data_IF_081776983715
#
_entry.id   IF_081776983715
#
_cell.length_a   1.000
_cell.length_b   1.000
_cell.length_c   1.000
_cell.angle_alpha   90.00
_cell.angle_beta   90.00
_cell.angle_gamma   90.00
#
_symmetry.space_group_name_H-M   'P 1'
#
loop_
_entity.id
_entity.type
_entity.pdbx_description
1 polymer ?
#
# COMPACT_ATOMS: atom_id res chain seq x y z
N UNK A 1 5.55 -24.16 32.31
CA UNK A 1 6.28 -23.45 31.47
C UNK A 1 5.19 -24.07 29.83
N UNK A 2 4.89 -22.99 29.17
CA UNK A 2 4.41 -23.32 27.98
C UNK A 2 5.36 -22.93 27.03
N UNK A 3 5.95 -23.83 25.77
CA UNK A 3 7.11 -23.46 25.06
C UNK A 3 6.30 -22.24 23.82
N UNK A 4 7.13 -20.94 24.69
CA UNK A 4 6.93 -20.22 23.27
C UNK A 4 6.85 -20.50 22.07
N UNK A 5 6.20 -20.70 20.74
CA UNK A 5 5.61 -21.79 19.28
C UNK A 5 6.59 -20.83 18.66
N UNK A 6 7.41 -20.72 17.85
CA UNK A 6 8.23 -20.17 16.80
C UNK A 6 6.89 -20.14 15.42
N UNK A 7 6.90 -18.91 14.75
CA UNK A 7 6.71 -18.82 13.85
C UNK A 7 6.71 -20.33 12.77
N UNK A 8 7.61 -21.09 12.69
CA UNK A 8 7.64 -22.17 12.23
C UNK A 8 6.63 -22.77 12.38
N UNK A 9 5.96 -23.03 13.76
CA UNK A 9 5.13 -24.47 13.76
C UNK A 9 3.99 -23.73 13.40
N UNK A 10 3.64 -22.27 12.97
CA UNK A 10 2.10 -22.07 11.91
C UNK A 10 2.35 -22.60 10.42
N UNK A 11 0.90 -23.23 10.33
CA UNK A 11 1.26 -23.93 8.85
C UNK A 11 -0.12 -23.22 8.16
N UNK A 12 -0.97 -22.92 9.04
CA UNK A 12 -2.53 -22.74 8.45
C UNK A 12 -2.61 -20.89 9.41
N UNK A 13 -3.18 -19.75 8.35
CA UNK A 13 -3.53 -18.35 8.32
C UNK A 13 -4.93 -18.06 8.03
N UNK A 14 -5.75 -17.61 8.72
CA UNK A 14 -7.35 -17.44 8.51
C UNK A 14 -6.97 -16.10 7.77
N UNK A 15 -7.99 -15.46 6.41
CA UNK A 15 -7.84 -14.36 6.14
C UNK A 15 -9.04 -13.95 5.96
N UNK A 16 -9.11 -12.58 6.53
CA UNK A 16 -10.48 -11.91 7.02
C UNK A 16 -10.15 -10.28 6.27
N UNK A 17 -11.89 -10.08 5.82
CA UNK A 17 -11.83 -8.45 4.97
C UNK A 17 -12.88 -8.10 6.38
N UNK A 18 -12.55 -7.32 6.91
CA UNK A 18 -13.02 -6.48 8.29
C UNK A 18 -13.47 -8.08 9.11
N UNK A 19 -14.49 -8.31 9.63
CA UNK A 19 -14.87 -9.13 10.26
C UNK A 19 -15.14 -10.73 9.55
N UNK A 20 -15.60 -10.38 8.17
CA UNK A 20 -15.33 -11.86 7.18
C UNK A 20 -14.40 -12.66 7.38
N UNK A 21 -14.65 -13.94 7.39
CA UNK A 21 -13.52 -14.95 6.68
C UNK A 21 -13.95 -14.72 5.58
N UNK A 22 -12.95 -14.80 4.43
CA UNK A 22 -12.71 -14.28 3.37
C UNK A 22 -11.86 -15.61 2.46
N UNK A 23 -10.84 -16.43 3.04
CA UNK A 23 -10.00 -17.62 3.27
C UNK A 23 -8.99 -17.81 3.91
N UNK A 24 -8.36 -19.24 3.31
CA UNK A 24 -7.07 -19.56 4.35
C UNK A 24 -5.65 -19.28 3.39
N UNK A 25 -4.63 -18.93 4.15
CA UNK A 25 -3.42 -19.33 3.16
C UNK A 25 -3.16 -21.19 4.30
N UNK A 26 -2.63 -21.75 3.00
CA UNK A 26 -2.06 -23.04 3.95
C UNK A 26 -0.52 -22.98 3.23
N UNK A 27 0.67 -23.09 4.39
CA UNK A 27 2.03 -23.67 4.10
C UNK A 27 1.92 -25.19 3.79
N UNK A 28 2.45 -25.50 2.41
CA UNK A 28 2.78 -27.02 2.74
C UNK A 28 3.87 -27.56 2.85
N UNK A 29 4.30 -28.62 2.75
CA UNK A 29 5.61 -29.58 2.90
C UNK A 29 6.85 -28.90 1.42
N UNK A 30 7.85 -28.22 1.81
CA UNK A 30 8.58 -27.64 0.69
C UNK A 30 8.35 -26.34 0.33
N UNK A 31 7.53 -25.71 1.77
CA UNK A 31 7.37 -24.10 1.60
C UNK A 31 6.62 -23.37 0.61
N UNK A 32 5.74 -24.50 -0.31
CA UNK A 32 4.52 -24.25 -1.12
C UNK A 32 3.67 -23.65 -0.32
N UNK A 33 2.98 -22.04 -0.45
CA UNK A 33 1.83 -21.11 0.00
C UNK A 33 0.92 -21.37 -1.01
N UNK A 34 -0.10 -21.76 -0.19
CA UNK A 34 -1.63 -21.64 -1.11
C UNK A 34 -2.72 -20.98 -0.59
N UNK A 35 -3.20 -20.55 -1.35
CA UNK A 35 -4.83 -19.62 -0.94
C UNK A 35 -5.82 -20.12 -1.22
N UNK A 36 -6.68 -20.34 -0.78
CA UNK A 36 -8.36 -20.89 -0.75
C UNK A 36 -9.10 -19.94 -0.19
N UNK A 37 -9.78 -19.65 -1.07
CA UNK A 37 -11.37 -18.47 -0.92
C UNK A 37 -12.28 -19.50 -0.14
N UNK A 38 -12.87 -18.97 1.22
CA UNK A 38 -13.35 -19.61 1.83
C UNK A 38 -15.40 -19.97 1.12
N UNK A 39 -15.56 -21.14 1.47
CA UNK A 39 -17.15 -21.22 0.51
C UNK A 39 -17.94 -20.68 1.06
N UNK A 40 -18.16 -19.95 2.20
CA UNK A 40 -18.99 -19.32 2.30
C UNK A 40 -19.04 -17.59 1.84
N UNK A 41 -17.88 -16.97 1.84
CA UNK A 41 -17.15 -15.88 0.92
C UNK A 41 -17.48 -16.05 -0.41
N UNK A 42 -16.94 -17.58 -0.93
CA UNK A 42 -17.66 -17.61 -2.42
C UNK A 42 -18.88 -17.62 -3.05
N UNK A 43 -19.82 -18.18 -1.69
CA UNK A 43 -21.86 -18.04 -2.01
C UNK A 43 -21.98 -17.21 -2.03
N UNK A 44 -21.10 -15.69 -1.86
CA UNK A 44 -21.41 -14.00 -1.80
C UNK A 44 -21.61 -13.58 -3.00
N UNK A 45 -20.64 -14.53 -3.90
CA UNK A 45 -20.03 -13.98 -5.08
C UNK A 45 -19.05 -12.90 -5.06
N UNK A 46 -18.45 -13.30 -3.62
CA UNK A 46 -16.77 -12.41 -3.45
C UNK A 46 -17.24 -11.20 -3.09
N UNK A 47 -18.48 -10.36 -2.50
CA UNK A 47 -18.89 -9.47 -1.59
C UNK A 47 -18.83 -9.38 -0.25
N UNK A 48 -18.02 -8.22 1.07
CA UNK A 48 -17.43 -7.30 -0.11
C UNK A 48 -15.89 -7.86 -0.54
N UNK A 49 -15.34 -7.22 -1.65
CA UNK A 49 -14.06 -7.75 -2.52
C UNK A 49 -13.23 -7.58 -2.12
N UNK A 50 -12.36 -8.50 -2.15
CA UNK A 50 -11.03 -8.61 -1.67
C UNK A 50 -10.25 -8.07 -2.64
N UNK A 51 -10.10 -8.53 -3.95
CA UNK A 51 -8.93 -8.12 -4.99
C UNK A 51 -10.25 -8.00 -6.30
N UNK A 52 -9.66 -7.00 -6.95
CA UNK A 52 -10.35 -7.06 -8.40
C UNK A 52 -9.38 -8.40 -9.59
N UNK A 53 -8.39 -8.76 -8.74
CA UNK A 53 -7.25 -9.74 -9.74
C UNK A 53 -7.92 -11.23 -9.41
N UNK A 54 -8.98 -11.02 -8.40
CA UNK A 54 -9.74 -12.37 -7.67
C UNK A 54 -10.96 -12.31 -8.35
N UNK A 55 -11.83 -11.53 -9.42
CA UNK A 55 -12.81 -11.11 -10.17
C UNK A 55 -12.17 -11.76 -11.62
N UNK A 56 -13.49 -12.60 -11.85
CA UNK A 56 -13.56 -12.80 -13.44
C UNK A 56 -13.69 -11.35 -14.48
N UNK A 57 -13.51 -11.26 -15.50
CA UNK A 57 -14.20 -10.05 -16.64
C UNK A 57 -15.53 -10.56 -16.45
N UNK A 58 -16.26 -11.28 -16.63
CA UNK A 58 -17.72 -11.92 -16.48
C UNK A 58 -18.44 -11.56 -15.35
N UNK A 59 -17.87 -11.28 -14.00
CA UNK A 59 -18.26 -10.64 -12.52
C UNK A 59 -18.30 -12.19 -11.65
N UNK A 60 -17.61 -12.71 -11.79
CA UNK A 60 -17.86 -14.12 -10.84
C UNK A 60 -16.48 -14.00 -10.33
N UNK A 61 -16.48 -14.98 -9.42
CA UNK A 61 -14.77 -15.20 -8.99
C UNK A 61 -14.37 -16.21 -9.74
N UNK A 62 -12.74 -15.90 -9.82
CA UNK A 62 -11.61 -16.75 -10.31
C UNK A 62 -11.30 -18.11 -9.79
N UNK A 63 -10.71 -18.78 -10.10
CA UNK A 63 -10.02 -20.17 -9.46
C UNK A 63 -8.94 -19.92 -8.33
N UNK A 64 -9.02 -20.54 -7.08
CA UNK A 64 -7.83 -20.04 -6.74
C UNK A 64 -6.34 -19.85 -7.14
N UNK A 65 -6.06 -18.76 -6.61
CA UNK A 65 -4.41 -18.58 -7.03
C UNK A 65 -3.73 -20.37 -6.95
N UNK A 66 -2.78 -20.30 -7.71
CA UNK A 66 -1.88 -21.69 -7.55
C UNK A 66 -1.10 -21.50 -6.62
N UNK A 67 -0.55 -22.81 -5.85
CA UNK A 67 0.24 -22.67 -4.57
C UNK A 67 1.56 -21.72 -5.40
N UNK A 68 2.34 -21.09 -4.24
CA UNK A 68 3.85 -20.83 -4.89
C UNK A 68 4.73 -21.00 -3.91
N UNK A 69 6.03 -21.33 -4.52
CA UNK A 69 7.29 -22.31 -3.32
C UNK A 69 7.51 -20.54 -3.15
N UNK A 70 8.18 -20.71 -1.60
CA UNK A 70 9.11 -19.54 -1.18
C UNK A 70 8.70 -18.45 -1.30
N UNK A 71 6.93 -17.87 -1.40
CA UNK A 71 6.56 -16.68 -1.68
C UNK A 71 4.90 -16.94 -1.34
N UNK A 72 4.56 -15.64 -0.99
CA UNK A 72 3.01 -15.68 -1.27
C UNK A 72 2.14 -15.59 -2.44
N UNK A 73 0.91 -16.06 -2.43
CA UNK A 73 0.43 -15.19 -3.94
C UNK A 73 0.12 -13.65 -3.56
N UNK A 74 -0.25 -12.80 -4.90
CA UNK A 74 0.70 -11.67 -5.40
C UNK A 74 0.07 -10.79 -4.42
N UNK A 75 -1.49 -10.90 -3.99
CA UNK A 75 -2.06 -9.84 -3.20
C UNK A 75 -1.38 -9.70 -2.15
N UNK A 76 -1.33 -10.68 -1.74
CA UNK A 76 -0.37 -10.88 -0.19
C UNK A 76 0.36 -10.70 -0.01
N UNK A 77 1.83 -10.76 -1.13
CA UNK A 77 3.09 -10.05 -1.11
C UNK A 77 3.20 -8.80 -1.05
N UNK A 78 1.88 -8.45 -1.73
CA UNK A 78 2.01 -7.17 -2.03
C UNK A 78 1.63 -6.32 -0.87
N UNK A 79 1.11 -6.73 0.19
CA UNK A 79 0.68 -5.94 1.85
C UNK A 79 1.97 -6.36 2.41
N UNK A 80 2.92 -6.91 2.50
CA UNK A 80 4.68 -6.94 3.19
C UNK A 80 5.26 -6.16 2.87
N UNK A 81 5.95 -5.34 3.88
CA UNK A 81 7.09 -4.15 3.95
C UNK A 81 8.26 -5.32 2.91
N UNK A 82 8.64 -3.67 2.03
CA UNK A 82 9.52 -3.99 1.40
C UNK A 82 11.04 -3.55 1.30
N UNK A 83 12.41 -3.58 0.64
CA UNK A 83 13.58 -3.39 1.10
C UNK A 83 14.08 -3.25 2.38
N UNK A 84 14.35 -1.83 2.77
CA UNK A 84 15.03 -1.26 3.91
C UNK A 84 13.99 -1.66 5.37
N UNK A 85 12.48 -1.58 5.05
CA UNK A 85 11.64 -1.99 5.95
C UNK A 85 11.58 -3.03 6.34
N UNK A 86 11.32 -3.82 5.39
CA UNK A 86 11.74 -5.76 5.26
C UNK A 86 12.69 -5.94 6.75
N UNK A 87 13.81 -5.96 6.07
CA UNK A 87 14.90 -6.33 6.55
C UNK A 87 15.16 -5.60 8.19
N UNK A 88 14.62 -4.36 8.48
CA UNK A 88 14.28 -4.26 9.73
C UNK A 88 13.34 -5.13 10.36
N UNK A 89 12.37 -5.20 10.20
CA UNK A 89 11.29 -5.98 10.87
C UNK A 89 11.52 -7.21 10.38
N UNK A 90 12.21 -7.97 9.40
CA UNK A 90 13.07 -9.38 9.94
C UNK A 90 14.04 -9.19 10.90
N UNK A 91 14.99 -8.20 11.38
CA UNK A 91 15.78 -7.71 12.45
C UNK A 91 15.10 -8.33 13.42
N UNK A 92 13.54 -6.86 13.47
CA UNK A 92 13.02 -6.86 14.61
C UNK A 92 12.59 -8.55 15.74
N UNK A 93 11.48 -8.72 14.65
CA UNK A 93 11.19 -10.55 14.93
C UNK A 93 12.22 -11.22 14.30
N UNK A 94 13.41 -11.13 14.82
CA UNK A 94 14.62 -12.32 14.41
C UNK A 94 13.75 -13.30 15.02
N UNK A 95 13.51 -13.72 16.38
CA UNK A 95 13.01 -14.74 17.15
C UNK A 95 11.84 -15.91 16.14
N UNK A 96 10.88 -15.11 15.50
CA UNK A 96 9.89 -15.61 14.93
C UNK A 96 9.45 -15.81 13.24
N UNK A 97 10.94 -14.87 12.99
CA UNK A 97 10.35 -14.91 10.87
C UNK A 97 11.95 -15.45 10.78
N UNK A 98 11.58 -16.39 9.72
CA UNK A 98 12.77 -16.67 8.99
C UNK A 98 13.32 -15.27 7.96
N UNK A 99 14.76 -15.16 8.01
CA UNK A 99 14.99 -13.74 6.95
C UNK A 99 14.07 -14.23 5.49
N UNK A 100 13.97 -13.31 4.40
CA UNK A 100 13.20 -14.14 3.48
C UNK A 100 12.38 -14.43 3.09
N UNK A 101 11.32 -14.89 4.23
CA UNK A 101 10.09 -15.77 4.40
C UNK A 101 9.02 -14.87 4.38
N UNK A 102 8.03 -15.11 3.32
CA UNK A 102 7.07 -14.43 3.37
C UNK A 102 6.21 -14.70 4.31
N UNK A 103 5.73 -16.21 4.47
CA UNK A 103 4.90 -16.55 4.84
C UNK A 103 4.89 -16.19 6.73
N UNK A 104 5.85 -16.57 7.45
CA UNK A 104 6.32 -16.10 8.62
C UNK A 104 5.86 -14.27 8.42
N UNK A 105 6.17 -13.78 7.77
CA UNK A 105 6.84 -12.37 7.99
C UNK A 105 5.09 -12.22 7.96
N UNK A 106 4.06 -12.40 7.33
CA UNK A 106 2.53 -12.01 7.03
C UNK A 106 2.34 -12.57 8.29
N UNK A 107 2.52 -13.98 9.24
CA UNK A 107 1.70 -14.39 9.96
C UNK A 107 2.15 -13.72 11.68
N UNK A 108 3.15 -12.35 11.14
CA UNK A 108 3.60 -11.60 12.41
C UNK A 108 2.80 -10.73 12.00
N UNK A 109 2.89 -9.94 11.00
CA UNK A 109 2.77 -9.02 11.02
C UNK A 109 0.88 -8.74 10.29
N UNK A 110 0.06 -9.93 10.24
CA UNK A 110 -0.89 -10.03 9.71
C UNK A 110 -2.04 -9.16 10.15
N UNK A 111 -1.93 -8.92 11.61
CA UNK A 111 -3.41 -8.47 12.63
C UNK A 111 -3.43 -6.84 12.25
N UNK A 112 -2.08 -6.02 11.69
CA UNK A 112 -2.30 -4.59 10.94
C UNK A 112 -1.72 -4.48 9.52
N UNK A 113 -2.25 -5.01 8.37
CA UNK A 113 -1.83 -5.02 7.46
C UNK A 113 -2.55 -3.42 6.54
N UNK A 114 -2.10 -2.64 4.99
CA UNK A 114 -2.56 -1.60 4.87
C UNK A 114 -4.45 -2.17 4.25
N UNK A 115 -5.75 -1.63 4.47
CA UNK A 115 -7.01 -1.46 4.31
C UNK A 115 -7.02 -2.63 5.45
N UNK A 116 -8.22 -2.85 5.09
CA UNK A 116 -9.21 -3.68 6.19
C UNK A 116 -8.90 -5.49 6.01
N UNK A 117 -7.90 -5.97 5.32
CA UNK A 117 -7.39 -7.01 5.44
C UNK A 117 -6.73 -7.43 6.73
N UNK A 118 -7.19 -8.55 7.30
CA UNK A 118 -6.18 -9.04 8.47
C UNK A 118 -6.17 -10.13 8.01
N UNK A 119 -4.35 -10.83 8.83
CA UNK A 119 -4.30 -12.40 8.51
C UNK A 119 -3.46 -12.67 9.76
N UNK A 120 -4.55 -13.75 9.89
CA UNK A 120 -4.27 -14.18 11.37
C UNK A 120 -3.89 -15.81 11.72
N UNK A 121 -3.06 -16.53 12.59
CA UNK A 121 -3.64 -17.98 12.77
C UNK A 121 -4.62 -18.73 12.91
N UNK A 122 -4.74 -19.76 12.20
CA UNK A 122 -6.34 -20.21 12.32
C UNK A 122 -6.42 -20.75 13.70
N UNK A 123 -7.66 -21.13 14.28
CA UNK A 123 -7.68 -21.47 15.79
C UNK A 123 -7.26 -22.65 15.57
N UNK A 124 -6.59 -23.20 17.36
CA UNK A 124 -5.85 -24.33 17.43
C UNK A 124 -4.42 -24.21 16.72
N UNK A 125 -3.65 -23.54 16.10
CA UNK A 125 -2.65 -23.19 15.85
C UNK A 125 -2.23 -22.23 16.72
N UNK A 126 -0.81 -22.71 17.23
CA UNK A 126 -0.41 -21.46 18.09
C UNK A 126 -0.15 -20.30 17.62
N UNK A 127 -1.14 -19.21 18.35
CA UNK A 127 -0.67 -18.05 18.03
C UNK A 127 0.96 -18.24 18.32
N UNK A 128 1.39 -16.86 17.68
CA UNK A 128 2.72 -16.04 17.59
C UNK A 128 2.62 -15.44 19.10
N UNK A 129 2.85 -16.78 20.08
CA UNK A 129 3.19 -15.58 21.33
C UNK A 129 4.23 -14.52 21.31
N UNK A 130 3.58 -13.42 21.52
CA UNK A 130 4.65 -12.18 21.86
C UNK A 130 4.99 -12.66 22.29
N UNK A 131 6.71 -13.06 22.09
CA UNK A 131 7.81 -13.18 23.13
C UNK A 131 7.39 -11.65 24.00
N UNK A 132 6.97 -12.01 25.76
CA UNK A 132 7.59 -11.35 26.27
C UNK A 132 8.33 -10.19 26.21
N UNK A 133 8.23 -9.58 25.32
CA UNK A 133 9.26 -8.02 25.68
C UNK A 133 8.20 -7.51 26.31
N UNK A 134 8.86 -7.47 27.57
CA UNK A 134 8.38 -7.31 28.96
C UNK A 134 8.73 -4.93 28.27
N UNK A 135 7.58 -4.51 28.24
CA UNK A 135 7.75 -3.27 27.52
C UNK A 135 7.96 -2.40 26.25
N UNK A 136 8.33 -3.50 25.46
CA UNK A 136 8.55 -2.31 24.09
C UNK A 136 7.44 -2.86 23.21
N UNK A 137 7.29 -1.59 22.96
CA UNK A 137 5.95 -1.52 21.47
C UNK A 137 6.15 -2.63 20.49
N UNK A 138 5.39 -2.95 19.75
CA UNK A 138 5.27 -3.69 19.11
C UNK A 138 5.36 -2.86 17.49
N UNK A 139 6.30 -2.70 17.01
CA UNK A 139 6.63 -2.06 16.18
C UNK A 139 5.79 -3.32 14.67
N UNK A 140 4.51 -2.28 14.59
CA UNK A 140 3.56 -3.40 13.23
C UNK A 140 3.81 -2.14 12.28
N UNK A 141 3.91 -3.06 11.23
CA UNK A 141 4.02 -1.97 9.45
C UNK A 141 3.95 -2.41 8.36
N UNK A 142 2.94 -2.13 7.18
CA UNK A 142 3.19 -2.67 6.07
C UNK A 142 2.90 -1.56 5.65
N UNK A 143 4.04 -0.86 4.47
CA UNK A 143 4.10 -0.16 3.84
C UNK A 143 5.35 0.11 2.76
N UNK A 144 5.47 -0.47 1.41
CA UNK A 144 6.47 -0.53 0.37
C UNK A 144 6.82 1.19 0.35
N UNK A 145 8.41 1.03 0.11
CA UNK A 145 8.87 2.73 -0.04
C UNK A 145 10.46 2.40 0.26
N UNK A 146 11.18 2.88 -0.74
CA UNK A 146 12.57 3.56 -0.29
C UNK A 146 12.82 4.32 1.25
N UNK A 147 11.87 5.50 1.76
CA UNK A 147 11.89 5.97 3.09
C UNK A 147 11.03 5.20 3.94
N UNK A 148 11.57 5.33 5.19
CA UNK A 148 11.40 4.59 6.39
C UNK A 148 9.76 5.45 6.68
N UNK A 149 8.94 4.03 6.66
CA UNK A 149 7.37 4.79 7.35
C UNK A 149 6.94 3.56 8.13
N UNK A 150 6.83 4.02 9.54
CA UNK A 150 5.81 3.96 10.68
C UNK A 150 4.37 4.04 10.43
N UNK A 151 3.41 3.12 10.98
CA UNK A 151 2.39 3.11 11.72
C UNK A 151 2.45 3.79 13.34
N UNK A 152 1.78 4.96 13.66
CA UNK A 152 1.77 5.34 14.23
C UNK A 152 0.40 5.95 15.10
N UNK A 153 -0.16 6.25 16.70
CA UNK A 153 -1.13 6.95 16.72
C UNK A 153 -0.38 8.39 18.00
N UNK A 154 -1.40 9.44 17.58
CA UNK A 154 -1.36 10.59 18.41
C UNK A 154 -1.64 10.47 19.47
N UNK A 155 -0.92 10.61 20.90
CA UNK A 155 -1.34 10.49 22.09
C UNK A 155 -2.32 11.55 22.58
N UNK A 156 -3.66 11.30 23.25
CA UNK A 156 -4.30 12.01 23.34
C UNK A 156 -3.72 13.03 25.16
N UNK A 157 -3.26 12.32 25.48
CA UNK A 157 -2.94 12.23 27.30
C UNK A 157 -2.00 13.39 27.16
N UNK A 158 -2.06 13.57 28.55
CA UNK A 158 -1.37 15.36 29.15
C UNK A 158 0.20 15.50 28.94
N UNK A 159 0.59 15.71 27.69
CA UNK A 159 1.91 15.76 27.14
C UNK A 159 2.05 15.50 25.73
N UNK A 160 1.04 14.95 24.76
CA UNK A 160 1.00 14.77 23.40
C UNK A 160 2.04 13.89 22.84
N UNK A 161 2.03 13.77 21.95
CA UNK A 161 3.28 12.80 21.30
C UNK A 161 2.75 12.01 20.36
N UNK A 162 3.53 11.17 19.68
CA UNK A 162 3.19 10.06 18.44
C UNK A 162 4.07 8.71 18.87
N UNK A 163 3.41 7.46 19.49
CA UNK A 163 3.55 6.44 19.74
C UNK A 163 3.32 5.55 18.30
N UNK A 164 3.93 4.39 18.85
CA UNK A 164 3.96 3.10 17.55
C UNK A 164 2.34 2.67 18.71
N UNK A 165 1.59 2.18 17.76
CA UNK A 165 0.53 1.24 18.14
C UNK A 165 0.91 0.15 18.85
N UNK A 166 0.14 -0.30 20.39
CA UNK A 166 0.21 -1.33 21.12
C UNK A 166 -0.71 -2.50 21.44
N UNK A 167 -0.40 -3.56 21.40
CA UNK A 167 -1.71 -4.71 21.88
C UNK A 167 -2.05 -4.72 20.20
N UNK A 168 -3.44 -4.05 20.29
CA UNK A 168 -4.34 -4.29 19.59
C UNK A 168 -4.83 -2.87 19.27
N UNK A 169 -4.26 -1.62 19.63
CA UNK A 169 -4.37 -0.69 18.73
C UNK A 169 -3.65 -0.98 17.57
N UNK A 170 -4.17 0.55 16.62
CA UNK A 170 -4.46 0.44 15.29
C UNK A 170 -3.72 2.05 15.12
N UNK A 171 -2.68 1.86 14.24
CA UNK A 171 -1.63 3.24 14.01
C UNK A 171 -2.93 4.06 13.02
N UNK A 172 -3.33 5.50 13.13
CA UNK A 172 -4.52 6.21 12.35
C UNK A 172 -3.60 7.21 11.54
N UNK A 173 -2.46 7.36 11.84
CA UNK A 173 -1.00 8.08 10.85
C UNK A 173 -0.29 7.09 10.39
N UNK A 174 0.15 7.69 9.10
CA UNK A 174 1.55 6.96 8.71
C UNK A 174 2.64 7.94 8.94
N UNK A 175 3.88 7.63 9.58
CA UNK A 175 5.03 8.84 10.23
C UNK A 175 6.15 8.24 8.84
N UNK A 176 6.48 9.34 7.91
CA UNK A 176 7.79 8.96 6.81
C UNK A 176 8.60 9.83 7.27
N UNK A 177 9.55 8.97 7.54
CA UNK A 177 10.66 9.98 8.25
C UNK A 177 11.64 10.10 6.87
N UNK A 178 12.75 11.42 7.66
CA UNK A 178 13.85 11.85 6.59
C UNK A 178 14.60 11.01 6.12
N UNK A 179 15.05 11.33 5.00
CA UNK A 179 15.96 10.26 4.37
C UNK A 179 17.60 10.97 4.30
N UNK A 180 18.22 9.89 4.79
CA UNK A 180 20.06 10.77 4.39
C UNK A 180 20.32 10.36 2.63
N UNK A 181 19.77 9.61 2.19
CA UNK A 181 20.02 9.52 0.53
C UNK A 181 19.36 10.48 -0.59
N UNK A 182 18.24 11.12 0.16
CA UNK A 182 17.26 12.07 -0.11
C UNK A 182 16.61 13.70 0.89
N UNK A 183 17.55 14.35 1.34
CA UNK A 183 17.32 15.20 1.77
C UNK A 183 16.62 16.20 1.68
N UNK A 184 15.44 16.08 2.61
CA UNK A 184 14.21 17.18 2.33
C UNK A 184 12.87 16.34 2.00
N UNK A 185 13.55 15.42 1.54
CA UNK A 185 11.86 14.43 1.25
C UNK A 185 10.89 14.55 2.00
N UNK A 186 10.93 14.69 2.85
CA UNK A 186 9.05 14.74 3.87
C UNK A 186 8.84 15.86 3.19
N UNK A 187 9.67 17.10 3.45
CA UNK A 187 9.08 18.47 2.75
C UNK A 187 8.58 18.44 1.57
N UNK A 188 9.54 17.98 0.69
CA UNK A 188 8.63 17.60 -0.47
C UNK A 188 8.07 17.05 -0.92
N UNK A 189 7.20 15.80 -0.47
CA UNK A 189 5.99 15.42 -0.42
C UNK A 189 5.08 16.11 0.55
N UNK A 190 5.27 16.79 1.17
CA UNK A 190 4.58 17.63 2.21
C UNK A 190 4.14 19.14 0.62
N UNK A 191 4.91 19.76 0.20
CA UNK A 191 5.18 20.32 -0.38
C UNK A 191 4.07 19.62 -1.77
N UNK A 192 4.42 18.83 -2.59
CA UNK A 192 3.36 18.41 -3.69
C UNK A 192 2.21 18.13 -2.80
N UNK A 193 1.89 17.29 -2.09
CA UNK A 193 0.39 17.27 -1.54
C UNK A 193 -0.60 18.74 -1.24
N UNK A 194 0.31 19.25 -0.79
CA UNK A 194 -0.38 20.86 -0.54
C UNK A 194 -0.69 21.70 -1.85
N UNK A 195 0.18 21.45 -3.06
CA UNK A 195 0.04 21.57 -4.21
C UNK A 195 -1.14 20.61 -5.18
N UNK A 196 -1.55 19.40 -4.72
CA UNK A 196 -2.55 18.85 -5.15
C UNK A 196 -3.90 19.37 -4.31
N UNK A 197 -3.98 19.44 -3.42
CA UNK A 197 -4.94 19.86 -2.69
C UNK A 197 -5.40 21.23 -3.06
N UNK A 198 -4.44 22.32 -3.34
CA UNK A 198 -4.77 23.55 -3.79
C UNK A 198 -5.50 23.42 -5.44
N UNK A 199 -5.00 22.57 -6.18
CA UNK A 199 -5.72 22.71 -7.37
C UNK A 199 -6.97 21.54 -7.23
N UNK A 200 -7.60 21.17 -6.26
CA UNK A 200 -8.73 20.22 -5.95
C UNK A 200 -8.76 19.20 -6.32
N UNK A 201 -7.81 18.45 -5.89
CA UNK A 201 -7.57 17.06 -5.90
C UNK A 201 -7.99 16.56 -4.22
N UNK A 202 -8.28 15.23 -4.27
CA UNK A 202 -8.64 14.79 -2.88
C UNK A 202 -6.42 14.10 -2.24
N UNK A 203 -6.35 14.90 -1.06
CA UNK A 203 -5.67 14.39 -0.59
C UNK A 203 -5.63 14.28 1.12
N UNK A 204 -5.36 13.19 1.64
CA UNK A 204 -5.55 12.95 3.06
C UNK A 204 -4.41 14.49 4.06
N UNK A 205 -4.96 14.38 5.28
CA UNK A 205 -4.67 15.25 6.03
C UNK A 205 -3.21 15.04 6.43
N UNK A 206 -2.46 16.23 6.80
CA UNK A 206 -0.90 15.52 6.79
C UNK A 206 -0.27 16.97 7.42
N UNK A 207 0.30 16.54 8.13
CA UNK A 207 1.71 17.68 8.86
C UNK A 207 2.79 17.31 8.88
N UNK A 208 3.76 18.43 9.43
CA UNK A 208 5.26 18.11 9.32
C UNK A 208 5.22 18.65 11.03
N UNK A 209 6.20 17.28 11.63
CA UNK A 209 6.39 17.19 13.32
C UNK A 209 7.84 16.96 13.26
N UNK A 210 8.40 17.84 14.51
CA UNK A 210 10.07 17.45 14.91
C UNK A 210 9.74 15.73 15.17
N UNK A 211 10.88 14.97 15.24
CA UNK A 211 11.61 13.64 15.36
C UNK A 211 11.07 13.74 16.96
N UNK A 212 11.50 14.83 17.56
CA UNK A 212 11.52 14.63 19.03
C UNK A 212 10.17 14.39 19.97
N UNK A 213 8.91 14.36 19.01
CA UNK A 213 7.80 13.91 18.95
C UNK A 213 7.50 12.61 19.18
N UNK A 214 8.16 11.85 18.56
CA UNK A 214 8.29 10.28 18.98
C UNK A 214 8.52 9.67 19.98
N UNK A 215 7.91 8.77 20.93
CA UNK A 215 8.16 8.02 22.35
C UNK A 215 8.22 6.50 21.53
N UNK A 216 9.59 5.84 22.29
CA UNK A 216 9.31 4.45 22.17
C UNK A 216 9.75 3.79 20.93
N UNK A 217 10.61 4.69 19.90
CA UNK A 217 10.88 4.23 18.84
C UNK A 217 12.15 3.34 18.53
N UNK A 218 11.61 2.03 17.92
CA UNK A 218 13.19 1.06 18.11
C UNK A 218 14.72 1.03 17.66
N UNK A 219 15.52 0.70 18.31
CA UNK A 219 16.67 1.15 18.43
C UNK A 219 17.20 1.09 16.71
N UNK A 220 16.53 -0.08 16.09
CA UNK A 220 16.45 -0.23 14.92
C UNK A 220 16.05 0.93 13.74
N UNK A 221 15.53 2.01 14.23
CA UNK A 221 14.93 2.94 13.68
C UNK A 221 15.68 4.18 14.27
N UNK A 222 16.53 3.93 14.87
CA UNK A 222 17.10 5.28 15.61
C UNK A 222 18.10 5.88 14.94
N UNK A 223 18.56 5.35 13.40
CA UNK A 223 19.81 5.59 12.61
C UNK A 223 18.89 6.43 11.64
N UNK A 224 17.85 7.43 12.18
CA UNK A 224 17.12 8.04 11.15
C UNK A 224 17.89 9.26 10.70
N UNK A 225 17.73 10.00 9.81
CA UNK A 225 17.89 10.80 9.26
C UNK A 225 17.58 12.18 10.18
N UNK A 226 18.56 13.10 10.55
CA UNK A 226 18.22 14.79 11.22
C UNK A 226 17.04 15.06 10.10
N UNK A 227 16.18 15.80 10.44
CA UNK A 227 15.20 16.92 9.71
C UNK A 227 13.45 16.31 10.45
N UNK A 228 12.58 17.28 9.81
CA UNK A 228 10.86 16.78 9.73
C UNK A 228 10.35 15.54 9.41
N UNK A 229 9.22 14.88 10.14
CA UNK A 229 8.93 13.79 9.64
C UNK A 229 7.50 14.31 9.28
N UNK A 230 7.10 13.47 8.03
CA UNK A 230 5.64 13.79 7.56
C UNK A 230 4.74 12.75 8.17
N UNK A 231 3.98 13.00 8.57
CA UNK A 231 2.53 12.65 9.08
C UNK A 231 1.54 12.66 8.47
N UNK A 232 1.10 11.20 7.68
CA UNK A 232 -0.65 11.72 6.94
C UNK A 232 -0.94 10.76 7.76
N UNK A 233 -2.44 11.23 7.77
CA UNK A 233 -2.91 10.23 8.23
C UNK A 233 -3.53 9.44 6.77
N UNK A 234 -4.18 8.18 7.70
CA UNK A 234 -4.93 7.18 7.26
C UNK A 234 -5.95 6.77 6.82
N UNK A 235 -5.98 7.00 5.03
CA UNK A 235 -7.06 6.92 4.61
C UNK A 235 -8.02 5.65 4.73
N UNK A 236 -7.38 4.83 4.90
CA UNK A 236 -7.82 3.44 5.38
C UNK A 236 -7.95 3.28 6.71
N UNK A 237 -8.43 3.99 7.46
CA UNK A 237 -8.96 4.46 8.61
C UNK A 237 -9.80 4.96 8.99
N UNK A 238 -11.02 4.57 9.43
CA UNK A 238 -12.22 5.90 9.75
C UNK A 238 -12.22 6.25 10.98
N UNK A 239 -13.21 7.15 11.01
CA UNK A 239 -12.92 7.80 12.48
C UNK A 239 -12.89 7.37 13.90
N UNK A 240 -13.90 6.03 13.60
CA UNK A 240 -14.80 5.54 14.81
C UNK A 240 -13.78 4.15 15.13
N UNK A 241 -12.49 3.96 14.41
CA UNK A 241 -11.39 3.05 13.93
C UNK A 241 -11.85 2.29 12.93
N UNK A 242 -12.99 2.17 12.48
CA UNK A 242 -13.25 1.10 11.05
C UNK A 242 -12.14 1.06 10.12
N UNK A 243 -12.17 -0.03 9.82
CA UNK A 243 -11.10 -0.46 8.47
C UNK A 243 -11.62 0.04 7.24
N UNK A 244 -11.37 0.52 6.52
CA UNK A 244 -11.59 0.99 5.41
C UNK A 244 -10.90 -0.16 4.33
N UNK A 245 -11.34 -0.99 3.12
CA UNK A 245 -10.37 -1.48 2.26
C UNK A 245 -9.86 -1.06 1.55
N UNK A 246 -8.81 -1.49 1.15
CA UNK A 246 -8.01 -0.47 -0.35
C UNK A 246 -6.69 -2.04 -0.79
N UNK A 247 -6.52 -1.80 -1.82
CA UNK A 247 -5.49 -2.13 -2.92
C UNK A 247 -5.27 -1.71 -3.76
N UNK A 248 -3.86 -1.74 -4.38
CA UNK A 248 -2.84 -1.07 -4.95
C UNK A 248 -2.69 -1.94 -6.26
N UNK A 249 -2.59 -1.25 -7.48
CA UNK A 249 -3.01 -1.79 -9.12
C UNK A 249 -2.04 -2.94 -8.88
N UNK A 250 -0.89 -3.16 -8.28
CA UNK A 250 -0.07 -4.23 -8.60
C UNK A 250 -0.63 -5.55 -7.53
N UNK A 251 -1.08 -5.47 -6.87
CA UNK A 251 -2.81 -6.44 -6.27
C UNK A 251 -3.40 -6.36 -7.29
N UNK A 252 -3.84 -5.35 -8.13
CA UNK A 252 -5.15 -5.50 -9.28
C UNK A 252 -4.59 -6.50 -10.43
N UNK A 253 -3.91 -5.99 -10.71
CA UNK A 253 -3.06 -6.77 -11.67
C UNK A 253 -2.26 -7.70 -11.70
N UNK A 254 -2.40 -8.66 -10.07
CA UNK A 254 -1.98 -9.82 -9.57
C UNK A 254 -0.39 -9.77 -9.77
N UNK A 255 0.42 -8.57 -10.18
CA UNK A 255 1.85 -8.59 -9.93
C UNK A 255 2.12 -8.85 -8.79
N UNK A 256 3.40 -9.13 -8.92
CA UNK A 256 4.47 -9.29 -7.54
C UNK A 256 4.99 -7.81 -7.30
N UNK A 257 5.57 -7.67 -6.40
CA UNK A 257 6.47 -6.07 -5.57
C UNK A 257 7.20 -6.09 -6.60
N UNK A 258 8.27 -6.56 -7.70
CA UNK A 258 9.26 -6.51 -8.14
C UNK A 258 8.83 -6.21 -9.48
N UNK A 259 7.57 -6.06 -9.76
CA UNK A 259 7.27 -5.77 -10.67
C UNK A 259 6.08 -4.21 -11.03
N UNK A 260 6.56 -4.01 -9.73
CA UNK A 260 5.90 -2.83 -9.97
C UNK A 260 6.04 -1.76 -10.91
N UNK A 261 7.00 -1.62 -11.51
CA UNK A 261 7.51 -0.58 -12.23
C UNK A 261 7.21 -0.50 -13.64
N UNK A 262 7.05 -2.35 -14.65
CA UNK A 262 6.92 -2.98 -15.58
C UNK A 262 6.15 -4.18 -15.99
N UNK A 263 5.38 -4.00 -14.78
CA UNK A 263 4.10 -5.23 -14.96
C UNK A 263 2.80 -5.08 -15.80
N UNK A 264 2.71 -3.33 -15.79
CA UNK A 264 1.68 -2.65 -16.51
C UNK A 264 2.50 -1.19 -16.91
N UNK A 265 1.33 -0.69 -17.87
CA UNK A 265 0.99 0.88 -18.28
C UNK A 265 0.29 1.93 -17.42
N UNK A 266 0.60 3.17 -17.66
CA UNK A 266 -0.72 4.17 -16.98
C UNK A 266 -1.68 3.79 -17.66
N UNK A 267 -2.02 3.53 -19.16
CA UNK A 267 -3.29 3.30 -19.84
C UNK A 267 -4.11 2.29 -19.57
N UNK A 268 -3.09 0.80 -18.66
CA UNK A 268 -3.70 -0.01 -18.17
C UNK A 268 -4.75 0.50 -16.74
N UNK A 269 -4.10 1.15 -16.35
CA UNK A 269 -4.94 1.60 -14.62
C UNK A 269 -6.20 2.37 -15.19
N UNK A 270 -5.72 3.36 -15.98
CA UNK A 270 -7.37 4.00 -16.57
C UNK A 270 -8.09 3.34 -16.76
N UNK A 271 -7.86 2.18 -17.62
CA UNK A 271 -8.91 1.27 -18.11
C UNK A 271 -9.30 0.03 -17.22
N UNK A 272 -9.21 0.52 -16.25
CA UNK A 272 -9.76 -0.35 -14.85
C UNK A 272 -10.87 0.61 -14.34
N UNK A 273 -9.91 1.72 -14.08
CA UNK A 273 -11.09 2.39 -13.89
C UNK A 273 -12.03 3.25 -14.17
N UNK A 274 -11.80 3.39 -15.94
CA UNK A 274 -13.16 3.18 -16.55
C UNK A 274 -14.08 2.14 -16.67
N UNK A 275 -13.75 1.13 -16.35
CA UNK A 275 -14.35 -0.62 -16.73
C UNK A 275 -15.15 -0.39 -15.27
N UNK A 276 -14.45 -0.07 -14.37
CA UNK A 276 -14.60 -0.84 -12.81
C UNK A 276 -15.37 0.46 -11.73
N UNK A 277 -14.85 1.68 -12.09
CA UNK A 277 -15.61 2.69 -11.53
C UNK A 277 -16.55 3.33 -12.83
N UNK A 278 -15.63 4.47 -13.16
CA UNK A 278 -16.53 4.72 -13.98
C UNK A 278 -15.31 5.63 -15.19
N UNK A 279 -16.25 6.49 -16.28
CA UNK A 279 -14.89 7.29 -16.98
C UNK A 279 -14.77 8.26 -16.21
N UNK A 280 -15.66 9.08 -15.06
CA UNK A 280 -14.77 10.34 -14.49
C UNK A 280 -13.74 9.92 -13.60
N UNK A 281 -13.63 8.62 -12.56
CA UNK A 281 -12.49 8.38 -12.07
C UNK A 281 -11.35 7.86 -13.16
N UNK A 282 -11.22 7.98 -13.96
CA UNK A 282 -10.11 7.66 -15.42
C UNK A 282 -9.65 8.83 -15.59
N UNK A 283 -10.64 10.11 -15.83
CA UNK A 283 -10.25 10.75 -15.61
C UNK A 283 -9.69 11.52 -14.79
N UNK A 284 -10.10 11.71 -13.63
CA UNK A 284 -9.13 11.75 -12.32
C UNK A 284 -8.28 11.40 -12.27
N UNK A 285 -7.68 9.86 -12.81
CA UNK A 285 -6.40 9.59 -12.68
C UNK A 285 -5.75 9.98 -13.81
N UNK A 286 -6.14 10.80 -14.86
CA UNK A 286 -5.43 11.43 -16.00
C UNK A 286 -4.81 12.62 -15.20
N UNK A 287 -6.11 13.26 -14.48
CA UNK A 287 -5.69 15.07 -13.92
C UNK A 287 -4.14 14.62 -13.06
N UNK A 288 -4.14 13.35 -11.84
CA UNK A 288 -3.07 13.20 -11.09
C UNK A 288 -1.93 12.47 -11.87
N UNK A 289 -2.02 11.88 -12.80
CA UNK A 289 -0.95 11.90 -13.28
C UNK A 289 -0.98 12.72 -14.49
N UNK A 290 -1.04 13.90 -15.14
CA UNK A 290 -0.38 15.05 -15.39
C UNK A 290 0.16 15.76 -14.63
N UNK A 291 -0.51 15.75 -13.39
CA UNK A 291 0.30 16.77 -12.28
C UNK A 291 1.12 15.78 -11.43
N UNK A 292 1.42 15.21 -11.48
CA UNK A 292 2.82 13.62 -10.94
C UNK A 292 4.11 14.02 -12.24
N UNK A 293 3.56 14.23 -13.65
CA UNK A 293 4.26 14.67 -14.61
C UNK A 293 4.90 15.93 -14.52
N UNK A 294 3.70 16.94 -14.47
CA UNK A 294 4.74 18.70 -13.85
C UNK A 294 5.30 18.22 -13.01
N UNK A 295 4.87 17.67 -11.93
CA UNK A 295 6.09 18.00 -10.86
C UNK A 295 7.14 16.97 -10.79
N UNK A 296 7.64 16.10 -11.96
CA UNK A 296 8.74 15.48 -12.00
C UNK A 296 8.76 14.60 -10.89
N UNK A 297 7.86 13.51 -10.67
CA UNK A 297 7.58 12.22 -9.87
C UNK A 297 7.47 11.39 -10.82
N UNK A 298 9.34 10.73 -10.69
CA UNK A 298 9.15 9.27 -11.46
C UNK A 298 8.91 8.34 -10.76
N UNK A 299 8.87 8.25 -9.76
CA UNK A 299 8.35 6.88 -8.86
C UNK A 299 6.80 6.57 -8.44
N UNK A 300 5.84 7.15 -9.65
CA UNK A 300 4.71 6.88 -9.35
C UNK A 300 4.18 5.37 -9.77
N UNK A 301 4.81 4.53 -9.82
CA UNK A 301 4.89 2.98 -9.85
C UNK A 301 3.56 2.32 -9.78
N UNK A 302 3.12 1.14 -9.89
CA UNK A 302 1.55 0.44 -9.69
C UNK A 302 1.24 0.56 -8.13
N UNK A 303 2.08 0.74 -6.69
CA UNK A 303 1.46 0.66 -5.63
C UNK A 303 1.23 1.88 -5.26
N UNK A 304 1.68 3.34 -6.05
CA UNK A 304 1.01 4.51 -5.64
C UNK A 304 0.14 4.66 -6.18
N UNK A 305 -0.70 3.80 -6.13
CA UNK A 305 -2.30 4.11 -6.96
C UNK A 305 -2.78 2.85 -6.53
N UNK A 306 -4.08 3.11 -5.56
CA UNK A 306 -5.24 2.66 -4.84
C UNK A 306 -6.46 2.63 -4.97
N UNK A 307 -6.79 1.50 -5.34
CA UNK A 307 -8.29 1.63 -4.97
C UNK A 307 -8.61 1.18 -3.57
N UNK A 308 -9.91 2.05 -2.99
CA UNK A 308 -10.65 2.51 -2.02
C UNK A 308 -11.98 1.62 -1.52
N UNK A 309 -12.42 0.73 -1.21
CA UNK A 309 -13.83 0.79 -0.64
C UNK A 309 -14.54 1.05 0.05
N UNK A 310 -14.99 2.21 -0.22
CA UNK A 310 -16.10 2.69 1.03
C UNK A 310 -17.38 1.97 1.46
N UNK A 311 -17.82 2.03 2.65
CA UNK A 311 -19.30 1.52 2.78
C UNK A 311 -19.21 -0.17 3.06
N UNK A 312 -19.61 -0.51 2.44
CA UNK A 312 -20.25 -2.19 2.42
C UNK A 312 -19.33 -3.40 1.46
N UNK A 313 -17.87 -2.25 0.91
CA UNK A 313 -17.16 -2.61 -0.26
C UNK A 313 -17.29 -3.36 -1.28
N UNK A 314 -18.11 -2.96 -1.67
CA UNK A 314 -18.53 -3.46 -2.75
C UNK A 314 -18.20 -2.58 -4.13
N UNK A 315 -18.68 -1.49 -4.03
CA UNK A 315 -18.43 -0.65 -5.05
C UNK A 315 -16.65 0.03 -4.86
N UNK A 316 -15.64 0.56 -5.98
CA UNK A 316 -14.53 0.51 -5.43
C UNK A 316 -14.88 2.17 -5.88
N UNK A 317 -13.69 3.17 -5.46
CA UNK A 317 -13.30 4.64 -5.94
C UNK A 317 -11.84 4.32 -6.15
N UNK A 318 -11.48 5.68 -7.11
CA UNK A 318 -10.42 5.84 -6.73
C UNK A 318 -9.33 6.30 -5.15
N UNK A 319 -8.66 5.84 -4.50
CA UNK A 319 -7.95 6.63 -3.30
C UNK A 319 -7.59 8.00 -3.37
N UNK A 320 -7.65 8.63 -2.02
CA UNK A 320 -7.16 9.66 -1.98
C UNK A 320 -5.20 9.79 -2.29
N UNK A 321 -4.74 10.75 -3.07
CA UNK A 321 -3.55 11.13 -3.41
C UNK A 321 -2.79 10.69 -2.42
N UNK A 322 -1.11 10.05 -2.56
CA UNK A 322 -0.44 9.78 -1.70
C UNK A 322 0.86 9.73 -2.33
N UNK A 323 2.56 9.70 -1.88
CA UNK A 323 3.63 9.16 -2.23
C UNK A 323 3.90 10.85 -3.50
N UNK A 324 3.32 11.26 -3.24
CA UNK A 324 3.59 12.73 -4.14
C UNK A 324 4.48 13.91 -4.12
N UNK A 325 5.86 12.92 -4.60
CA UNK A 325 7.08 13.72 -4.06
C UNK A 325 7.62 13.61 -5.73
N UNK A 326 8.52 15.17 -5.80
CA UNK A 326 9.13 15.45 -6.92
C UNK A 326 10.54 14.70 -6.95
N UNK A 327 11.30 13.52 -7.82
CA UNK A 327 12.12 12.70 -8.30
C UNK A 327 13.29 13.41 -8.73
N UNK A 328 13.17 14.28 -9.53
CA UNK A 328 13.52 14.68 -10.40
C UNK A 328 15.16 15.55 -9.84
N UNK A 329 14.62 16.33 -8.77
CA UNK A 329 15.66 17.37 -7.89
C UNK A 329 16.94 16.24 -7.38
N UNK A 330 16.43 14.92 -7.16
CA UNK A 330 17.88 13.83 -6.45
C UNK A 330 17.89 12.92 -7.46
N UNK A 331 17.07 12.74 -8.68
CA UNK A 331 17.46 11.85 -9.98
C UNK A 331 17.04 12.66 -11.18
N UNK A 332 18.48 13.41 -11.63
CA UNK A 332 17.91 14.24 -13.00
C UNK A 332 17.56 13.71 -14.18
N UNK A 333 18.13 12.53 -14.57
CA UNK A 333 17.83 11.35 -15.43
C UNK A 333 16.57 11.09 -15.29
N UNK A 334 16.18 10.77 -14.30
CA UNK A 334 14.70 10.17 -14.16
C UNK A 334 13.83 10.37 -15.15
N UNK A 335 12.92 9.14 -15.69
CA UNK A 335 11.76 9.12 -16.15
C UNK A 335 11.00 8.38 -15.50
N UNK A 336 9.34 8.37 -15.88
CA UNK A 336 8.30 8.18 -15.31
C UNK A 336 8.39 6.13 -14.96
N UNK A 337 8.02 5.87 -13.94
CA UNK A 337 7.65 4.75 -13.47
C UNK A 337 6.91 3.47 -14.39
N UNK A 338 5.73 4.23 -15.17
CA UNK A 338 4.95 3.79 -15.46
C UNK A 338 4.59 4.35 -17.04
N UNK A 339 5.11 3.49 -18.41
CA UNK A 339 5.28 4.14 -19.47
C UNK A 339 3.56 5.34 -19.76
N UNK A 340 3.78 6.58 -20.35
CA UNK A 340 2.37 7.13 -21.06
C UNK A 340 2.72 7.56 -22.44
N UNK A 341 1.83 6.36 -22.58
CA UNK A 341 1.84 6.06 -24.10
C UNK A 341 3.14 5.56 -24.89
N UNK A 342 3.72 4.30 -24.22
CA UNK A 342 4.68 4.17 -24.80
C UNK A 342 6.05 5.04 -24.57
N UNK A 343 5.75 6.10 -24.12
CA UNK A 343 7.22 7.02 -23.31
C UNK A 343 7.54 6.87 -21.72
N UNK A 344 8.44 6.81 -21.65
CA UNK A 344 8.86 7.34 -19.76
C UNK A 344 9.67 8.56 -19.82
N UNK A 345 10.84 8.97 -20.77
CA UNK A 345 11.54 10.36 -20.48
C UNK A 345 10.50 11.11 -20.31
N UNK A 346 10.88 12.07 -19.40
CA UNK A 346 10.02 13.46 -19.71
C UNK A 346 10.01 14.14 -20.46
N UNK A 347 11.00 14.61 -21.14
CA UNK A 347 10.98 15.62 -22.47
C UNK A 347 10.62 14.86 -23.48
N UNK A 348 10.64 13.36 -23.31
CA UNK A 348 9.24 12.69 -24.37
C UNK A 348 7.96 12.79 -24.65
N UNK A 349 7.12 13.79 -23.68
CA UNK A 349 5.76 13.65 -23.06
C UNK A 349 5.21 15.04 -24.31
N UNK A 350 5.06 14.56 -25.23
CA UNK A 350 4.27 15.44 -26.52
C UNK A 350 2.64 15.21 -26.33
N UNK A 351 1.96 16.22 -27.15
CA UNK A 351 0.60 15.80 -26.59
C UNK A 351 0.46 14.53 -27.41
N UNK A 352 0.68 14.33 -28.58
CA UNK A 352 1.07 12.39 -29.22
C UNK A 352 1.07 11.56 -28.51
N UNK A 353 1.64 11.47 -27.23
CA UNK A 353 1.54 10.82 -26.17
C UNK A 353 0.41 10.25 -25.15
N UNK A 354 -0.54 11.30 -24.71
CA UNK A 354 -1.59 11.27 -24.32
C UNK A 354 -2.71 10.84 -25.50
N UNK A 355 -2.74 11.15 -26.62
CA UNK A 355 -3.69 10.63 -27.41
C UNK A 355 -3.49 9.03 -27.66
N UNK A 356 -2.15 8.88 -27.51
CA UNK A 356 -1.84 7.11 -27.44
C UNK A 356 -2.39 6.40 -26.59
N UNK A 357 -2.10 7.35 -24.98
CA UNK A 357 -2.70 6.87 -23.75
C UNK A 357 -4.07 6.63 -24.06
N UNK A 358 -5.30 7.56 -24.34
CA UNK A 358 -6.27 7.86 -24.55
C UNK A 358 -7.05 6.60 -25.28
N UNK A 359 -6.45 5.99 -26.73
CA UNK A 359 -6.76 5.50 -27.36
C UNK A 359 -6.44 4.00 -26.60
N UNK A 360 -5.28 3.48 -25.98
CA UNK A 360 -5.07 2.30 -25.53
C UNK A 360 -5.91 2.81 -24.40
N UNK A 361 -6.03 3.57 -23.42
CA UNK A 361 -7.14 3.28 -22.65
C UNK A 361 -8.56 3.24 -22.09
N UNK A 362 -8.77 2.92 -23.95
CA UNK A 362 -10.31 3.51 -24.44
C UNK A 362 -10.95 4.63 -24.09
N UNK A 363 -10.61 5.53 -23.92
CA UNK A 363 -11.25 6.73 -23.36
C UNK A 363 -11.32 7.71 -24.36
N UNK A 364 -12.19 8.40 -24.77
CA UNK A 364 -12.41 9.81 -25.57
C UNK A 364 -11.24 10.24 -25.92
N UNK A 365 -10.21 10.81 -26.47
CA UNK A 365 -9.36 11.71 -26.68
C UNK A 365 -8.96 12.68 -26.64
N UNK A 366 -10.47 13.48 -26.81
CA UNK A 366 -10.64 15.09 -27.02
C UNK A 366 -10.88 15.32 -25.21
N UNK A 367 -12.03 14.44 -24.19
CA UNK A 367 -11.41 14.13 -23.12
C UNK A 367 -10.67 14.33 -22.23
N UNK A 368 -9.74 13.21 -22.52
CA UNK A 368 -8.22 13.36 -22.29
C UNK A 368 -7.30 14.68 -22.15
N UNK A 369 -7.34 14.93 -23.07
CA UNK A 369 -6.51 16.27 -23.76
C UNK A 369 -6.91 17.51 -22.81
N UNK A 370 -8.53 17.68 -22.64
CA UNK A 370 -9.08 19.09 -21.86
C UNK A 370 -8.31 18.62 -20.66
N UNK A 371 -8.79 17.36 -19.55
CA UNK A 371 -8.02 17.11 -18.45
C UNK A 371 -6.54 17.75 -18.12
N UNK A 372 -5.89 17.18 -19.19
CA UNK A 372 -4.47 17.53 -18.90
C UNK A 372 -4.42 18.85 -19.37
N UNK A 373 -4.82 19.83 -20.43
CA UNK A 373 -5.09 20.96 -20.16
C UNK A 373 -4.88 22.04 -19.15
N UNK A 374 -6.55 21.32 -18.67
CA UNK A 374 -7.38 22.04 -17.26
C UNK A 374 -5.88 21.94 -16.17
N UNK A 375 -5.47 20.60 -15.92
CA UNK A 375 -4.49 20.77 -14.76
C UNK A 375 -3.38 21.81 -14.96
N UNK A 376 -2.53 21.67 -16.08
CA UNK A 376 -1.84 22.32 -16.50
C UNK A 376 -1.57 23.85 -16.04
N UNK A 377 -2.79 24.19 -16.19
CA UNK A 377 -3.54 25.83 -16.22
C UNK A 377 -3.66 26.13 -14.98
N UNK A 378 -4.15 25.45 -13.88
CA UNK A 378 -4.34 25.30 -12.68
C UNK A 378 -2.80 25.37 -11.78
#
# INVERSE_FOLDING_TARGET
MTAVRTAETITVLDVFLNSAKVGTIVRTPGDFNAFSLDPAYRATGGIPVLSLSLRAASGGLRKDPRPVAGSLPPFFANLLPEDRLREAMEKHHAGNVRSGNDFDLLATLGADLPGAVRVLPSDGQPGIGAAPTQGRPKARFSLAGVQMKLSVMKNTGKGGGLTLPLGDDEGQYIAKFPSTAFPGVSENEFANLALAEAIGMNVPERELVSRDQFEGIPEEFETLAEGLVLLVRRFDRGADGQRIHIEDFAQVFGLYPARKYDGAASHDIASVLNVAISPFAALEFVRRLTFSVVMGNGDMHLKNWSLIYPGDGDTPALAPIYDMLSTVPYIPADGLALSLGGERAFKGLAPARWKTFANRARLPEPAVLKAVVETVKR
#
